data_IF_051372212923
#
_entry.id   IF_051372212923
#
_cell.length_a   1.000
_cell.length_b   1.000
_cell.length_c   1.000
_cell.angle_alpha   90.00
_cell.angle_beta   90.00
_cell.angle_gamma   90.00
#
_symmetry.space_group_name_H-M   'P 1'
#
loop_
_entity.id
_entity.type
_entity.pdbx_description
1 polymer ?
#
# COMPACT_ATOMS: atom_id res chain seq x y z
N UNK A 1 29.19 25.17 -24.30
CA UNK A 1 28.73 24.40 -22.57
C UNK A 1 27.87 23.13 -23.04
N UNK A 2 28.76 22.39 -22.17
CA UNK A 2 28.46 20.68 -22.22
C UNK A 2 27.20 20.32 -21.10
N UNK A 3 26.25 20.12 -21.08
CA UNK A 3 25.05 19.70 -20.33
C UNK A 3 25.65 18.88 -19.32
N UNK A 4 25.47 18.63 -17.54
CA UNK A 4 25.77 17.78 -16.79
C UNK A 4 24.98 16.46 -17.23
N UNK A 5 25.39 15.45 -17.00
CA UNK A 5 24.85 14.18 -17.36
C UNK A 5 23.00 14.08 -16.98
N UNK A 6 22.97 14.77 -15.36
CA UNK A 6 21.68 15.25 -14.93
C UNK A 6 20.49 15.86 -15.87
N UNK A 7 21.23 16.85 -15.99
CA UNK A 7 20.87 18.57 -16.92
C UNK A 7 20.24 17.21 -18.07
N UNK A 8 20.83 16.32 -19.00
CA UNK A 8 20.72 15.79 -20.50
C UNK A 8 19.53 15.34 -19.93
N UNK A 9 19.64 13.99 -18.85
CA UNK A 9 18.40 12.97 -18.23
C UNK A 9 17.02 13.67 -18.47
N UNK A 10 17.19 14.43 -17.47
CA UNK A 10 15.68 15.34 -17.80
C UNK A 10 15.44 16.22 -18.62
N UNK A 11 16.17 16.59 -19.53
CA UNK A 11 16.06 17.38 -20.81
C UNK A 11 15.33 16.21 -21.78
N UNK A 12 15.91 14.82 -21.79
CA UNK A 12 15.46 13.75 -22.66
C UNK A 12 14.02 12.87 -22.03
N UNK A 13 14.00 13.21 -20.97
CA UNK A 13 12.40 12.75 -20.01
C UNK A 13 11.59 13.65 -20.66
N UNK A 14 11.84 14.79 -20.65
CA UNK A 14 10.59 15.90 -20.97
C UNK A 14 10.41 15.91 -22.57
N UNK A 15 11.54 15.55 -23.12
CA UNK A 15 10.97 15.76 -24.94
C UNK A 15 10.83 14.38 -25.22
N UNK A 16 10.61 13.15 -24.25
CA UNK A 16 9.74 12.22 -24.50
C UNK A 16 8.71 11.71 -23.97
N UNK A 17 8.22 12.67 -23.39
CA UNK A 17 7.18 12.93 -22.26
C UNK A 17 7.10 12.05 -21.50
N UNK A 18 7.45 11.49 -20.68
CA UNK A 18 8.36 10.23 -19.88
C UNK A 18 8.26 10.18 -18.80
N UNK A 19 7.85 11.37 -18.08
CA UNK A 19 7.92 11.98 -16.73
C UNK A 19 7.38 11.69 -15.80
N UNK A 20 5.82 10.62 -15.96
CA UNK A 20 5.36 9.89 -15.42
C UNK A 20 5.32 8.25 -15.45
N UNK A 21 6.56 7.74 -16.26
CA UNK A 21 6.13 6.56 -16.72
C UNK A 21 7.45 5.90 -16.76
N UNK A 22 8.55 7.22 -15.73
CA UNK A 22 10.20 6.78 -15.58
C UNK A 22 10.63 6.52 -14.64
N UNK A 23 11.56 6.44 -13.39
CA UNK A 23 11.69 7.00 -12.70
C UNK A 23 13.95 7.03 -12.71
N UNK A 24 14.09 8.12 -12.22
CA UNK A 24 15.45 8.11 -12.02
C UNK A 24 16.13 7.64 -10.88
N UNK A 25 17.21 6.59 -10.69
CA UNK A 25 18.30 6.02 -9.83
C UNK A 25 19.74 6.57 -9.69
N UNK A 26 20.35 6.54 -8.56
CA UNK A 26 21.91 6.78 -8.53
C UNK A 26 22.30 6.18 -7.22
N UNK A 27 23.26 5.58 -7.20
CA UNK A 27 23.68 5.37 -5.60
C UNK A 27 24.66 7.12 -5.01
N UNK A 28 24.76 8.10 -6.29
CA UNK A 28 24.92 9.47 -5.89
C UNK A 28 23.45 10.12 -4.83
N UNK A 29 23.78 10.63 -3.73
CA UNK A 29 22.82 11.35 -3.93
C UNK A 29 22.97 12.70 -4.10
N UNK A 30 23.77 13.34 -4.18
CA UNK A 30 24.13 14.41 -4.68
C UNK A 30 23.37 14.50 -6.30
N UNK A 31 23.29 13.44 -7.36
CA UNK A 31 22.99 12.98 -8.39
C UNK A 31 21.47 13.35 -8.58
N UNK A 32 20.49 12.91 -7.32
CA UNK A 32 19.21 12.97 -6.69
C UNK A 32 18.73 14.68 -6.57
N UNK A 33 19.58 15.11 -6.01
CA UNK A 33 19.06 16.42 -5.64
C UNK A 33 19.53 17.37 -6.82
N UNK A 34 20.64 17.03 -7.68
CA UNK A 34 20.85 18.03 -9.04
C UNK A 34 19.17 17.66 -9.85
N UNK A 35 18.70 16.34 -9.79
CA UNK A 35 17.65 15.62 -10.69
C UNK A 35 16.38 16.59 -9.72
N UNK A 36 15.81 16.56 -8.78
CA UNK A 36 14.95 16.95 -7.96
C UNK A 36 15.08 18.62 -7.64
N UNK A 37 16.37 19.66 -8.53
CA UNK A 37 16.35 20.78 -8.41
C UNK A 37 16.08 21.42 -10.06
N UNK A 38 16.11 19.97 -10.97
CA UNK A 38 15.86 20.54 -11.85
C UNK A 38 14.33 20.04 -12.30
N UNK A 39 13.85 19.22 -11.29
CA UNK A 39 12.40 18.98 -11.99
C UNK A 39 11.80 17.67 -10.56
N UNK A 40 11.35 18.79 -10.31
CA UNK A 40 10.56 18.17 -8.40
C UNK A 40 9.95 16.76 -8.45
N UNK A 41 8.78 16.84 -9.82
CA UNK A 41 8.22 16.02 -10.44
C UNK A 41 8.54 14.55 -10.59
N UNK A 42 9.58 14.12 -11.19
CA UNK A 42 10.65 13.40 -11.62
C UNK A 42 10.88 12.54 -10.25
N UNK A 43 10.16 11.08 -10.09
CA UNK A 43 10.61 10.26 -9.07
C UNK A 43 12.04 10.08 -8.96
N UNK A 44 12.61 9.34 -8.18
CA UNK A 44 13.44 9.31 -7.85
C UNK A 44 14.15 8.62 -6.47
N UNK A 45 14.80 7.28 -7.45
CA UNK A 45 15.41 6.10 -5.90
C UNK A 45 17.01 6.09 -5.72
N UNK A 46 16.89 6.33 -4.59
CA UNK A 46 18.64 5.97 -3.68
C UNK A 46 19.29 4.15 -3.69
N UNK A 47 20.00 4.12 -4.94
CA UNK A 47 20.71 2.80 -4.75
C UNK A 47 21.21 2.29 -3.66
N UNK A 48 21.18 1.36 -2.92
CA UNK A 48 21.79 1.36 -1.64
C UNK A 48 22.74 -0.39 -1.76
N UNK A 49 24.23 -0.25 -2.24
CA UNK A 49 24.61 -2.13 -1.92
C UNK A 49 24.86 -2.07 -0.94
N UNK A 50 25.33 -1.59 0.42
CA UNK A 50 25.27 -2.17 1.62
C UNK A 50 24.68 -1.91 2.54
N UNK A 51 24.02 -2.20 3.63
CA UNK A 51 22.68 -1.73 4.19
C UNK A 51 23.74 -1.39 5.62
N UNK A 52 24.54 -0.13 5.45
CA UNK A 52 25.04 0.75 6.41
C UNK A 52 24.66 1.92 6.50
N UNK A 53 24.22 2.23 7.48
CA UNK A 53 23.70 3.30 7.70
C UNK A 53 22.05 3.73 7.99
N UNK A 54 21.57 4.55 9.32
CA UNK A 54 19.59 4.44 9.27
C UNK A 54 19.49 5.84 8.91
N UNK A 55 19.97 6.11 7.74
CA UNK A 55 19.38 7.63 7.21
C UNK A 55 18.95 7.80 6.37
N UNK A 56 17.41 7.02 6.08
CA UNK A 56 16.87 7.41 5.41
C UNK A 56 15.72 8.63 5.25
N UNK A 57 15.93 9.70 5.74
CA UNK A 57 15.51 10.80 5.54
C UNK A 57 16.20 11.27 4.37
N UNK A 58 15.90 11.59 3.63
CA UNK A 58 16.87 12.06 2.60
C UNK A 58 15.67 12.50 1.44
N UNK A 59 15.49 13.96 1.42
CA UNK A 59 14.53 14.12 0.77
C UNK A 59 14.38 14.41 -1.07
N UNK A 60 15.39 14.25 -1.41
CA UNK A 60 15.89 14.31 -2.69
C UNK A 60 15.64 12.26 -3.08
N UNK A 61 14.97 11.35 -2.65
CA UNK A 61 14.71 10.43 -2.84
C UNK A 61 13.43 9.48 -2.16
N UNK A 62 12.63 9.51 -3.36
CA UNK A 62 11.65 8.81 -3.26
C UNK A 62 11.40 7.53 -2.53
N UNK A 63 12.43 6.84 -3.18
CA UNK A 63 11.98 5.56 -2.66
C UNK A 63 13.86 4.70 -2.57
N UNK A 64 14.10 3.56 -1.80
CA UNK A 64 15.40 3.16 -1.71
C UNK A 64 15.58 2.19 -2.86
N UNK A 65 16.19 1.31 -3.35
CA UNK A 65 16.64 0.33 -3.87
C UNK A 65 17.87 -0.50 -3.49
N UNK A 66 17.12 -1.16 -2.65
CA UNK A 66 18.64 -2.36 -1.62
C UNK A 66 18.92 -3.52 -2.19
N UNK A 67 20.09 -3.68 -2.17
CA UNK A 67 20.49 -5.60 -2.64
C UNK A 67 19.81 -6.36 -1.24
N UNK A 68 19.66 -7.08 -2.01
CA UNK A 68 18.21 -8.34 -1.00
C UNK A 68 18.76 -8.41 0.21
N UNK A 69 19.79 -9.05 0.19
CA UNK A 69 20.70 -9.46 1.53
C UNK A 69 20.24 -8.77 2.95
N UNK A 70 20.41 -7.30 2.34
CA UNK A 70 20.81 -6.20 3.01
C UNK A 70 19.38 -5.57 4.07
N UNK A 71 18.02 -6.10 3.66
CA UNK A 71 16.63 -5.61 3.86
C UNK A 71 16.05 -6.00 5.05
N UNK A 72 16.24 -5.61 5.84
CA UNK A 72 15.18 -6.08 6.85
C UNK A 72 14.19 -5.59 7.51
N UNK A 73 13.61 -6.18 8.26
CA UNK A 73 11.83 -5.62 8.48
C UNK A 73 11.96 -4.27 9.44
N UNK A 74 12.90 -4.27 10.63
CA UNK A 74 13.21 -3.13 10.52
C UNK A 74 13.19 -1.77 9.59
N UNK A 75 13.98 -1.87 8.85
CA UNK A 75 14.73 -1.77 7.14
C UNK A 75 13.27 -0.76 6.72
N UNK A 76 12.17 -1.47 6.14
CA UNK A 76 11.21 -1.61 5.64
C UNK A 76 10.17 -0.41 6.61
N UNK A 77 10.10 -0.98 7.75
CA UNK A 77 9.76 -0.09 8.58
C UNK A 77 9.59 1.31 8.92
N UNK A 78 11.14 1.56 8.81
CA UNK A 78 11.87 2.79 9.18
C UNK A 78 11.46 4.06 7.58
N UNK A 79 11.68 3.14 6.43
CA UNK A 79 11.45 3.82 4.90
C UNK A 79 9.85 3.87 5.18
N UNK A 80 9.18 2.87 5.39
CA UNK A 80 7.45 3.04 5.23
C UNK A 80 7.30 4.74 6.18
N UNK A 81 7.30 4.27 6.84
CA UNK A 81 7.58 5.79 8.53
C UNK A 81 7.73 7.25 7.82
N UNK A 82 8.73 7.17 6.51
CA UNK A 82 9.11 8.23 5.92
C UNK A 82 7.99 8.50 4.63
N UNK A 83 7.02 7.72 4.58
CA UNK A 83 5.98 7.33 3.42
C UNK A 83 7.01 7.14 2.09
N UNK A 84 7.94 6.26 2.27
CA UNK A 84 8.59 6.52 1.10
C UNK A 84 8.71 4.66 0.99
N UNK A 85 9.15 4.06 -0.55
CA UNK A 85 8.87 2.47 -0.84
C UNK A 85 10.52 1.49 -0.51
N UNK A 86 10.50 0.74 -0.75
CA UNK A 86 11.53 0.01 -0.42
C UNK A 86 11.04 -1.28 -2.29
N UNK A 87 12.82 -1.35 -2.87
CA UNK A 87 12.85 -2.13 -3.72
C UNK A 87 14.05 -2.91 -3.55
N UNK A 88 13.38 -4.34 -3.58
CA UNK A 88 14.71 -5.36 -3.67
C UNK A 88 15.42 -5.88 -4.77
N UNK A 89 16.79 -5.52 -4.88
CA UNK A 89 17.38 -6.58 -5.92
C UNK A 89 18.65 -7.30 -5.68
N UNK A 90 19.07 -8.18 -6.32
CA UNK A 90 17.86 -9.26 -7.21
C UNK A 90 17.43 -10.35 -7.07
N UNK A 91 16.20 -9.95 -6.84
CA UNK A 91 15.45 -11.41 -6.57
C UNK A 91 15.22 -11.89 -7.52
N UNK A 92 15.98 -13.92 -7.50
CA UNK A 92 16.00 -14.97 -8.46
C UNK A 92 15.61 -16.10 -7.67
N UNK A 93 15.01 -16.02 -6.49
CA UNK A 93 14.49 -17.22 -6.01
C UNK A 93 13.47 -17.16 -5.19
N UNK A 94 12.44 -17.71 -5.38
CA UNK A 94 11.00 -17.81 -4.98
C UNK A 94 11.01 -17.61 -3.15
N UNK A 95 11.71 -18.53 -2.70
CA UNK A 95 11.91 -18.64 -0.99
C UNK A 95 12.71 -16.94 -0.61
N UNK A 96 12.97 -16.17 -1.66
CA UNK A 96 13.60 -15.00 -0.88
C UNK A 96 12.47 -13.82 -1.22
N UNK A 97 11.90 -14.07 -2.76
CA UNK A 97 10.61 -13.10 -2.45
C UNK A 97 10.01 -13.26 -1.81
N UNK A 98 9.51 -14.54 -1.74
CA UNK A 98 7.93 -14.36 -0.05
C UNK A 98 8.52 -13.87 0.67
N UNK A 99 9.90 -14.04 1.67
CA UNK A 99 10.26 -13.48 3.05
C UNK A 99 10.32 -12.52 2.60
N UNK A 100 11.06 -11.61 1.35
CA UNK A 100 10.71 -9.82 1.58
C UNK A 100 9.71 -9.73 1.59
N UNK A 101 8.49 -10.59 0.47
CA UNK A 101 7.15 -9.78 0.65
C UNK A 101 6.47 -9.67 1.87
N UNK A 102 6.82 -10.78 2.68
CA UNK A 102 6.17 -11.19 3.82
C UNK A 102 6.62 -9.70 5.14
N UNK A 103 7.81 -9.20 5.02
CA UNK A 103 7.86 -8.09 5.80
C UNK A 103 7.61 -6.83 5.00
N UNK A 104 7.03 -6.86 3.98
CA UNK A 104 6.66 -5.39 3.70
C UNK A 104 7.69 -5.04 2.53
N UNK A 105 8.32 -5.53 1.54
CA UNK A 105 9.03 -4.98 0.34
C UNK A 105 7.80 -4.68 -0.60
N UNK A 106 8.08 -3.23 -1.21
CA UNK A 106 7.13 -2.81 -2.13
C UNK A 106 7.43 -3.23 -3.44
N UNK A 107 8.82 -3.65 -4.17
CA UNK A 107 8.58 -4.09 -5.66
C UNK A 107 10.18 -4.92 -5.33
N UNK A 108 10.29 -6.06 -6.32
CA UNK A 108 11.17 -6.88 -5.88
C UNK A 108 11.84 -6.87 -7.66
N UNK A 109 12.91 -6.42 -7.77
CA UNK A 109 13.71 -6.43 -9.32
C UNK A 109 14.19 -8.04 -9.54
N UNK A 110 14.16 -8.23 -10.36
CA UNK A 110 14.69 -10.12 -10.54
C UNK A 110 14.78 -10.30 -12.08
N UNK A 111 15.58 -11.38 -12.36
CA UNK A 111 15.29 -11.83 -14.04
C UNK A 111 14.52 -13.01 -13.86
N UNK A 112 13.88 -13.33 -13.50
CA UNK A 112 12.81 -14.19 -13.25
C UNK A 112 11.32 -13.47 -13.17
N UNK A 113 11.03 -12.25 -14.07
CA UNK A 113 9.65 -12.21 -13.76
C UNK A 113 8.52 -13.26 -13.82
N UNK A 114 8.35 -14.04 -14.63
CA UNK A 114 7.30 -15.25 -14.59
C UNK A 114 7.17 -16.00 -13.08
N UNK A 115 8.22 -15.80 -12.42
CA UNK A 115 8.26 -17.01 -11.08
C UNK A 115 7.58 -15.99 -9.85
N UNK A 116 7.70 -14.27 -10.20
CA UNK A 116 7.46 -13.54 -9.19
C UNK A 116 6.02 -13.25 -9.58
N UNK A 117 5.15 -13.47 -11.08
CA UNK A 117 4.12 -13.63 -11.24
C UNK A 117 3.29 -14.83 -11.14
N UNK A 118 3.95 -15.75 -11.03
CA UNK A 118 2.84 -16.70 -10.06
C UNK A 118 2.93 -17.12 -9.09
N UNK A 119 4.11 -16.46 -8.29
CA UNK A 119 4.27 -16.57 -6.37
C UNK A 119 3.00 -15.44 -5.85
N UNK A 120 2.93 -14.48 -7.24
CA UNK A 120 1.73 -13.06 -6.52
C UNK A 120 0.42 -13.81 -6.55
N UNK A 121 0.25 -14.33 -7.70
CA UNK A 121 -0.72 -15.50 -8.49
C UNK A 121 -1.91 -16.44 -7.15
N UNK A 122 -0.51 -16.90 -6.84
CA UNK A 122 -1.00 -18.03 -5.82
C UNK A 122 -1.65 -17.10 -4.37
N UNK A 123 -0.79 -16.07 -3.83
CA UNK A 123 -1.05 -15.42 -2.90
C UNK A 123 -2.62 -14.94 -3.35
N UNK A 124 -2.68 -14.52 -3.97
CA UNK A 124 -4.09 -13.83 -4.73
C UNK A 124 -5.02 -14.37 -4.46
N UNK A 125 -4.98 -15.72 -4.88
CA UNK A 125 -5.91 -17.19 -4.99
C UNK A 125 -6.05 -17.53 -3.46
N UNK A 126 -4.86 -17.37 -2.28
CA UNK A 126 -5.65 -17.49 -0.70
C UNK A 126 -5.94 -16.49 -0.45
N UNK A 127 -5.45 -15.35 -0.60
CA UNK A 127 -6.17 -14.06 -0.11
C UNK A 127 -7.47 -13.93 -0.40
N UNK A 128 -7.96 -14.50 -1.38
CA UNK A 128 -9.45 -14.36 -1.70
C UNK A 128 -10.16 -15.70 -1.33
N UNK A 129 -9.63 -16.83 -1.24
CA UNK A 129 -10.27 -18.12 -0.42
C UNK A 129 -10.25 -17.79 0.90
N UNK A 130 -9.63 -16.94 1.78
CA UNK A 130 -9.70 -16.84 2.89
C UNK A 130 -10.62 -15.93 3.30
N UNK A 131 -11.01 -14.76 2.39
CA UNK A 131 -12.12 -13.40 2.31
C UNK A 131 -13.07 -14.71 1.99
N UNK A 132 -13.72 -15.47 1.28
CA UNK A 132 -14.70 -16.26 0.52
C UNK A 132 -14.68 -17.15 2.09
N UNK A 133 -14.02 -17.90 3.06
CA UNK A 133 -14.12 -18.34 4.17
C UNK A 133 -14.88 -18.00 5.16
N UNK A 134 -13.97 -16.63 5.39
CA UNK A 134 -14.54 -16.08 6.64
C UNK A 134 -15.99 -15.07 6.14
N UNK A 135 -16.35 -14.58 4.91
CA UNK A 135 -18.13 -14.40 4.47
C UNK A 135 -18.89 -15.78 4.81
N UNK A 136 -18.48 -17.08 4.55
CA UNK A 136 -19.15 -18.07 4.81
C UNK A 136 -19.06 -18.30 5.88
N UNK A 137 -18.05 -18.44 6.83
CA UNK A 137 -18.57 -18.26 8.64
C UNK A 137 -19.17 -17.52 9.30
N UNK A 138 -18.88 -16.20 8.68
CA UNK A 138 -20.15 -14.89 9.22
C UNK A 138 -21.44 -15.12 8.45
N UNK A 139 -21.71 -15.79 7.47
CA UNK A 139 -23.28 -16.08 7.36
C UNK A 139 -23.69 -17.67 8.03
N UNK A 140 -23.00 -18.47 8.33
CA UNK A 140 -23.24 -19.78 9.24
C UNK A 140 -23.65 -18.86 10.77
N UNK A 141 -23.20 -18.01 11.37
CA UNK A 141 -23.46 -17.97 12.80
C UNK A 141 -24.22 -16.46 12.32
N UNK A 142 -24.65 -15.75 11.31
CA UNK A 142 -25.69 -15.05 11.30
C UNK A 142 -26.92 -15.12 12.21
N UNK A 143 -26.82 -14.44 13.44
CA UNK A 143 -28.49 -14.66 14.01
C UNK A 143 -29.54 -14.91 12.98
N UNK A 144 -30.28 -15.95 12.72
CA UNK A 144 -31.68 -16.22 11.99
C UNK A 144 -32.79 -14.88 12.50
N UNK A 145 -32.95 -13.88 11.42
CA UNK A 145 -33.83 -13.14 11.88
C UNK A 145 -34.85 -13.37 12.52
N UNK A 146 -34.90 -13.39 13.99
CA UNK A 146 -36.38 -13.64 14.74
C UNK A 146 -36.94 -12.15 13.88
N UNK A 147 -38.07 -13.03 13.95
CA UNK A 147 -39.18 -12.37 13.31
C UNK A 147 -39.80 -10.28 13.52
N UNK A 148 -39.32 -9.59 12.90
CA UNK A 148 -39.61 -8.67 13.08
C UNK A 148 -41.55 -8.25 13.61
N UNK A 149 -41.68 -7.73 14.35
CA UNK A 149 -43.39 -7.92 15.05
C UNK A 149 -43.92 -7.18 13.69
N UNK A 150 -44.93 -7.54 13.02
CA UNK A 150 -45.93 -7.68 11.58
C UNK A 150 -46.56 -5.73 12.24
N UNK A 151 -47.13 -4.90 11.59
CA UNK A 151 -46.87 -3.84 11.85
C UNK A 151 -48.63 -3.71 12.81
N UNK A 152 -49.19 -4.87 12.34
CA UNK A 152 -50.75 -5.31 13.33
C UNK A 152 -50.91 -5.26 14.59
N UNK A 153 -49.94 -5.13 15.92
CA UNK A 153 -49.98 -5.14 17.09
C UNK A 153 -49.71 -3.67 17.62
N UNK A 154 -49.23 -2.62 17.11
CA UNK A 154 -49.49 -1.26 17.25
C UNK A 154 -50.54 -0.59 17.07
N UNK A 155 -51.61 -1.26 16.66
CA UNK A 155 -52.87 -0.57 16.78
C UNK A 155 -53.97 -1.06 18.14
N UNK A 156 -53.37 -1.83 19.33
CA UNK A 156 -54.24 -2.24 20.41
C UNK A 156 -53.76 -0.75 21.77
N UNK A 157 -52.48 -0.74 21.61
CA UNK A 157 -52.73 0.23 22.66
C UNK A 157 -52.55 1.54 22.74
N UNK A 158 -53.70 2.26 21.97
CA UNK A 158 -54.06 3.31 21.90
C UNK A 158 -55.02 3.67 22.21
N UNK A 159 -55.94 2.87 22.62
CA UNK A 159 -57.02 2.80 22.70
C UNK A 159 -57.39 2.77 24.52
N UNK A 160 -57.07 3.01 25.56
CA UNK A 160 -57.15 3.55 26.62
C UNK A 160 -57.41 4.97 27.03
N UNK A 161 -58.12 4.99 26.88
CA UNK A 161 -58.66 6.29 27.17
C UNK A 161 -58.17 6.93 28.86
N UNK A 162 -57.95 8.04 29.48
CA UNK A 162 -57.49 8.88 30.50
C UNK A 162 -58.78 8.69 31.58
N UNK A 163 -58.39 8.28 32.54
CA UNK A 163 -59.69 7.89 33.28
C UNK A 163 -60.00 9.31 33.93
N UNK A 164 -59.26 10.31 34.00
CA UNK A 164 -59.33 12.01 34.63
C UNK A 164 -60.16 12.48 34.40
N UNK A 165 -61.32 12.59 32.63
CA UNK A 165 -62.33 13.33 32.50
C UNK A 165 -63.54 13.05 32.99
N UNK A 166 -63.92 12.45 34.31
CA UNK A 166 -65.12 12.70 34.59
C UNK A 166 -65.81 13.01 36.44
N UNK A 167 -64.79 14.13 36.43
CA UNK A 167 -65.16 14.89 37.86
C UNK A 167 -64.97 16.54 37.64
N UNK A 168 -66.20 17.43 36.46
CA UNK A 168 -66.37 18.48 36.87
C UNK A 168 -67.89 18.52 35.86
N UNK A 169 -69.14 18.55 36.61
CA UNK A 169 -70.07 18.64 36.03
C UNK A 169 -70.96 18.09 37.48
N UNK A 170 -70.83 19.19 38.62
CA UNK A 170 -71.94 19.67 39.49
C UNK A 170 -72.02 20.94 40.15
#
# INVERSE_FOLDING_TARGET
>A
FTPTLEAETVRLIHAYDYGSDCVVTSQSYETLCKVKELDPDITTGYILALGVGTYYDLPAADFFSVESTFITAGMVQQIHKRSKTISAWTVNREEDASELLSIGVDDLITDKPDMIQQLLSEDADLDNSLVLLRDFIRDLFAPSDVDEPTPEEETIEEAIEDPDELLDAS
#
